data_IF_666425295166
#
_entry.id   IF_666425295166
#
_cell.length_a   1.000
_cell.length_b   1.000
_cell.length_c   1.000
_cell.angle_alpha   90.00
_cell.angle_beta   90.00
_cell.angle_gamma   90.00
#
_symmetry.space_group_name_H-M   'P 1'
#
loop_
_entity.id
_entity.type
_entity.pdbx_description
1 polymer ?
#
# COMPACT_ATOMS: atom_id res chain seq x y z
N UNK A 1 47.40 -30.18 -18.03
CA UNK A 1 45.98 -31.40 -18.71
C UNK A 1 45.33 -31.22 -17.47
N UNK A 2 44.47 -30.71 -17.65
CA UNK A 2 43.13 -30.87 -17.47
C UNK A 2 41.92 -30.06 -17.20
N UNK A 3 41.08 -30.15 -18.22
CA UNK A 3 40.12 -29.04 -18.87
C UNK A 3 38.76 -29.23 -17.29
N UNK A 4 37.92 -28.48 -17.15
CA UNK A 4 36.73 -28.15 -17.41
C UNK A 4 35.75 -27.29 -18.11
N UNK A 5 35.06 -28.21 -18.92
CA UNK A 5 33.79 -27.98 -19.32
C UNK A 5 32.73 -27.08 -18.75
N UNK A 6 32.50 -25.69 -19.00
CA UNK A 6 31.47 -25.17 -18.66
C UNK A 6 30.15 -25.73 -19.67
N UNK A 7 29.65 -25.78 -18.68
CA UNK A 7 27.79 -26.48 -19.45
C UNK A 7 26.93 -25.29 -18.94
N UNK A 8 26.53 -24.83 -19.77
CA UNK A 8 25.23 -23.65 -19.42
C UNK A 8 23.64 -24.35 -20.19
N UNK A 9 23.17 -24.08 -18.53
CA UNK A 9 21.51 -25.07 -18.95
C UNK A 9 21.03 -23.75 -18.12
N UNK A 10 19.97 -23.23 -19.91
CA UNK A 10 18.87 -22.33 -19.74
C UNK A 10 17.96 -23.29 -19.11
N UNK A 11 17.22 -22.44 -17.96
CA UNK A 11 15.65 -23.08 -17.83
C UNK A 11 15.37 -21.68 -17.89
N UNK A 12 13.75 -21.78 -18.94
CA UNK A 12 13.03 -20.66 -18.68
C UNK A 12 11.88 -21.25 -18.24
N UNK A 13 11.93 -20.70 -16.90
CA UNK A 13 10.24 -20.31 -15.97
C UNK A 13 9.00 -20.26 -16.83
N UNK A 14 8.36 -21.25 -17.34
CA UNK A 14 6.63 -20.81 -17.65
C UNK A 14 5.66 -20.86 -16.43
N UNK A 15 5.46 -19.29 -15.82
CA UNK A 15 4.21 -19.24 -14.95
C UNK A 15 3.11 -19.73 -14.85
N UNK A 16 2.87 -20.39 -14.66
CA UNK A 16 1.53 -21.40 -14.45
C UNK A 16 0.54 -20.76 -13.39
N UNK A 17 -0.32 -20.05 -13.85
CA UNK A 17 -1.70 -19.85 -12.51
C UNK A 17 -1.93 -20.93 -11.60
N UNK A 18 -2.73 -21.15 -10.15
CA UNK A 18 -3.34 -21.92 -9.52
C UNK A 18 -4.59 -22.15 -10.09
N UNK A 19 -4.93 -22.95 -10.39
CA UNK A 19 -6.65 -23.49 -10.49
C UNK A 19 -6.46 -24.93 -9.75
N UNK A 20 -6.93 -25.76 -8.81
CA UNK A 20 -6.82 -26.95 -8.63
C UNK A 20 -7.91 -27.92 -9.25
N UNK A 21 -7.40 -28.63 -10.15
CA UNK A 21 -8.20 -29.45 -10.61
C UNK A 21 -7.89 -30.91 -9.93
N UNK A 22 -8.81 -31.23 -8.85
CA UNK A 22 -8.71 -32.18 -8.84
C UNK A 22 -9.53 -33.80 -8.84
N UNK A 23 -8.93 -34.67 -10.43
CA UNK A 23 -9.68 -35.25 -10.46
C UNK A 23 -9.23 -36.65 -9.96
N UNK A 24 -10.42 -37.38 -9.88
CA UNK A 24 -10.01 -38.47 -8.80
C UNK A 24 -10.16 -40.10 -9.73
N UNK A 25 -9.29 -40.73 -9.56
CA UNK A 25 -8.90 -42.07 -10.31
C UNK A 25 -8.81 -43.40 -9.68
N UNK A 26 -10.27 -43.51 -8.95
CA UNK A 26 -10.79 -44.92 -9.13
C UNK A 26 -10.09 -45.39 -7.17
N UNK A 27 -10.83 -46.24 -6.51
CA UNK A 27 -10.83 -46.54 -5.33
C UNK A 27 -10.89 -48.17 -5.06
N UNK A 28 -9.47 -48.65 -4.26
CA UNK A 28 -9.14 -49.78 -4.44
C UNK A 28 -7.73 -49.91 -4.56
N UNK A 29 -6.64 -49.08 -3.68
CA UNK A 29 -5.46 -49.69 -3.11
C UNK A 29 -4.45 -48.78 -2.78
N UNK A 30 -5.33 -48.78 -0.87
CA UNK A 30 -4.87 -48.31 0.23
C UNK A 30 -4.36 -49.30 1.38
N UNK A 31 -3.43 -50.31 0.98
CA UNK A 31 -2.81 -50.79 2.01
C UNK A 31 -1.18 -51.60 2.27
N UNK A 32 -0.62 -50.67 1.67
CA UNK A 32 0.79 -51.14 2.14
C UNK A 32 1.86 -49.66 2.47
N UNK A 33 1.83 -49.66 4.10
CA UNK A 33 3.10 -48.93 4.35
C UNK A 33 4.24 -49.88 5.40
N UNK A 34 4.95 -49.83 4.46
CA UNK A 34 6.27 -50.49 5.74
C UNK A 34 6.68 -49.35 7.03
N UNK A 35 6.62 -50.29 8.03
CA UNK A 35 7.07 -49.55 8.65
C UNK A 35 8.56 -49.07 9.44
N UNK A 36 9.16 -48.15 8.91
CA UNK A 36 10.14 -47.19 9.60
C UNK A 36 10.97 -48.11 10.83
N UNK A 37 11.79 -48.76 10.82
CA UNK A 37 12.31 -49.33 11.82
C UNK A 37 12.84 -48.34 13.02
N UNK A 38 12.71 -49.06 14.55
CA UNK A 38 13.18 -48.09 15.70
C UNK A 38 11.66 -47.29 16.46
N UNK A 39 10.84 -47.79 16.95
CA UNK A 39 10.34 -48.09 18.08
C UNK A 39 9.59 -49.24 18.69
N UNK A 40 9.67 -49.36 19.89
CA UNK A 40 9.37 -50.87 20.46
C UNK A 40 7.84 -50.89 20.79
N UNK A 41 7.14 -52.38 21.13
CA UNK A 41 5.80 -51.94 21.09
C UNK A 41 4.70 -51.93 22.72
N UNK A 42 4.27 -51.10 22.64
CA UNK A 42 3.00 -50.19 23.75
C UNK A 42 2.00 -50.42 23.08
N UNK A 43 0.34 -51.11 24.12
CA UNK A 43 -0.17 -51.88 23.41
C UNK A 43 -1.52 -50.77 23.40
N UNK A 44 -2.13 -51.01 21.76
CA UNK A 44 -3.28 -50.69 21.25
C UNK A 44 -4.14 -51.88 21.29
N UNK A 45 -3.90 -52.77 21.53
CA UNK A 45 -4.92 -53.70 22.45
C UNK A 45 -5.83 -53.97 23.17
N UNK A 46 -5.75 -52.71 24.51
CA UNK A 46 -6.61 -52.59 25.13
C UNK A 46 -8.06 -51.57 24.94
N UNK A 47 -7.85 -50.80 24.38
CA UNK A 47 -8.96 -50.02 23.56
C UNK A 47 -9.80 -50.58 22.71
N UNK A 48 -10.30 -51.74 21.85
CA UNK A 48 -10.86 -52.07 20.97
C UNK A 48 -12.08 -52.78 22.11
N UNK A 49 -12.16 -53.41 22.87
CA UNK A 49 -12.78 -54.02 23.90
C UNK A 49 -13.67 -53.48 24.57
N UNK A 50 -14.14 -52.56 24.85
CA UNK A 50 -14.65 -51.25 25.56
C UNK A 50 -15.92 -50.98 24.71
N UNK A 51 -15.98 -50.97 23.48
CA UNK A 51 -16.79 -50.07 22.90
C UNK A 51 -17.73 -50.76 22.04
N UNK A 52 -17.42 -52.02 21.93
CA UNK A 52 -19.03 -53.11 21.40
C UNK A 52 -19.53 -54.41 22.17
N UNK A 53 -20.44 -54.07 22.73
CA UNK A 53 -21.04 -55.24 22.88
C UNK A 53 -21.68 -56.13 21.62
N UNK A 54 -21.41 -57.65 21.37
CA UNK A 54 -21.68 -58.30 20.35
C UNK A 54 -23.58 -58.60 20.34
N UNK A 55 -23.72 -58.42 19.19
CA UNK A 55 -25.41 -58.72 18.86
C UNK A 55 -25.81 -59.85 18.53
N UNK A 56 -26.76 -60.83 19.37
CA UNK A 56 -27.16 -62.13 18.75
C UNK A 56 -27.94 -62.13 17.76
N UNK A 57 -27.30 -62.99 16.46
CA UNK A 57 -28.40 -62.74 15.44
C UNK A 57 -29.44 -63.64 15.06
N UNK A 58 -30.59 -63.46 15.06
CA UNK A 58 -31.86 -64.64 14.94
C UNK A 58 -32.07 -64.50 13.49
N UNK A 59 -31.97 -65.12 12.61
CA UNK A 59 -32.14 -65.06 11.05
C UNK A 59 -33.88 -65.26 10.89
N UNK A 60 -34.46 -64.28 10.12
CA UNK A 60 -35.71 -64.77 9.32
C UNK A 60 -35.26 -64.28 8.16
N UNK A 61 -35.96 -65.00 6.99
CA UNK A 61 -35.58 -64.90 5.38
C UNK A 61 -36.93 -64.57 4.70
N UNK A 62 -36.89 -63.54 4.02
CA UNK A 62 -37.35 -62.67 3.15
C UNK A 62 -36.71 -62.29 2.35
N UNK A 63 -36.65 -62.32 0.61
CA UNK A 63 -36.45 -61.90 -0.25
C UNK A 63 -37.21 -60.18 -0.42
N UNK A 64 -37.00 -59.02 -0.37
CA UNK A 64 -37.27 -57.54 -0.99
C UNK A 64 -36.61 -56.85 -0.74
N UNK A 65 -35.00 -56.51 -1.58
CA UNK A 65 -34.01 -55.59 -1.47
C UNK A 65 -34.61 -54.38 -1.02
N UNK A 66 -34.58 -53.51 0.07
CA UNK A 66 -34.63 -52.01 0.36
C UNK A 66 -33.78 -51.73 0.51
N UNK A 67 -32.75 -50.60 -0.18
CA UNK A 67 -31.25 -50.24 0.00
C UNK A 67 -32.08 -49.02 1.43
N UNK A 68 -31.53 -49.48 2.67
CA UNK A 68 -31.71 -48.68 3.92
C UNK A 68 -30.37 -47.13 3.44
N UNK A 69 -30.59 -46.00 3.71
CA UNK A 69 -29.51 -45.46 3.62
C UNK A 69 -28.26 -45.13 4.50
N UNK A 70 -27.26 -45.04 3.90
CA UNK A 70 -26.12 -45.10 4.62
C UNK A 70 -25.94 -43.95 5.67
N UNK A 71 -26.14 -44.41 7.14
CA UNK A 71 -26.28 -43.53 8.45
C UNK A 71 -24.73 -42.81 7.83
N UNK A 72 -24.55 -41.77 7.99
CA UNK A 72 -23.33 -40.57 8.20
C UNK A 72 -22.57 -40.81 9.35
N UNK A 73 -21.41 -41.89 9.94
CA UNK A 73 -21.13 -41.50 11.26
C UNK A 73 -19.31 -41.92 10.69
N UNK A 74 -18.75 -41.19 10.73
CA UNK A 74 -17.45 -41.97 10.77
C UNK A 74 -16.05 -40.47 10.39
N UNK A 75 -16.60 -39.25 10.02
CA UNK A 75 -15.28 -38.27 9.16
C UNK A 75 -15.42 -37.85 10.11
N UNK A 76 -16.57 -37.06 11.24
CA UNK A 76 -15.99 -36.21 11.92
C UNK A 76 -15.23 -36.22 13.58
N UNK A 77 -15.59 -37.19 14.10
CA UNK A 77 -14.67 -37.91 15.28
C UNK A 77 -13.48 -38.09 15.29
N UNK A 78 -12.87 -38.42 13.82
CA UNK A 78 -11.83 -38.76 13.40
C UNK A 78 -11.08 -37.58 13.38
N UNK A 79 -11.64 -36.76 12.17
CA UNK A 79 -11.04 -34.79 12.13
C UNK A 79 -10.54 -34.43 13.94
N UNK A 80 -11.67 -34.66 14.79
CA UNK A 80 -11.74 -34.39 16.28
C UNK A 80 -10.21 -34.79 17.47
N UNK A 81 -9.92 -35.78 16.88
CA UNK A 81 -8.57 -36.98 17.49
C UNK A 81 -7.26 -36.07 16.91
N UNK A 82 -7.21 -36.64 15.09
CA UNK A 82 -6.55 -35.70 14.66
C UNK A 82 -5.65 -34.11 14.85
N UNK A 83 -7.06 -33.58 14.82
CA UNK A 83 -6.96 -32.01 15.43
C UNK A 83 -6.01 -31.90 16.81
N UNK A 84 -6.64 -32.29 17.78
CA UNK A 84 -5.78 -32.51 19.01
C UNK A 84 -4.27 -33.26 19.15
N UNK A 85 -4.24 -33.86 18.53
CA UNK A 85 -2.81 -34.83 18.72
C UNK A 85 -1.99 -33.72 17.19
N UNK A 86 -2.11 -33.44 16.50
CA UNK A 86 -1.41 -31.92 15.88
C UNK A 86 -1.00 -30.91 16.52
N UNK A 87 -2.11 -30.45 17.59
CA UNK A 87 -2.23 -29.34 18.66
C UNK A 87 -1.08 -29.56 19.65
N UNK A 88 -0.76 -30.71 20.15
CA UNK A 88 0.31 -31.17 21.30
C UNK A 88 1.85 -31.30 21.41
N UNK A 89 2.25 -31.36 19.95
CA UNK A 89 3.40 -31.51 19.54
C UNK A 89 4.12 -30.64 18.76
N UNK A 90 3.77 -29.22 18.84
CA UNK A 90 4.13 -27.75 18.10
C UNK A 90 5.11 -27.46 19.67
N UNK A 91 6.10 -28.28 20.07
CA UNK A 91 7.24 -27.75 20.84
C UNK A 91 7.22 -26.64 20.00
N UNK A 92 7.57 -25.61 21.11
CA UNK A 92 8.05 -23.90 20.81
C UNK A 92 9.39 -24.12 19.53
N UNK A 93 9.28 -24.49 18.39
CA UNK A 93 10.56 -23.55 17.63
C UNK A 93 10.06 -22.52 16.88
N UNK A 94 9.50 -21.47 16.89
CA UNK A 94 9.06 -20.42 16.41
C UNK A 94 9.66 -20.01 15.44
N UNK A 95 10.34 -20.65 14.56
CA UNK A 95 11.30 -20.18 13.19
C UNK A 95 10.08 -19.46 12.26
N UNK A 96 9.32 -18.46 12.65
CA UNK A 96 8.52 -17.07 11.74
C UNK A 96 9.32 -16.96 10.69
N UNK A 97 9.95 -17.65 9.30
CA UNK A 97 10.67 -17.30 8.49
C UNK A 97 9.44 -16.34 7.78
N UNK A 98 9.71 -14.46 7.71
CA UNK A 98 8.95 -14.02 6.82
C UNK A 98 9.50 -14.76 5.19
N UNK A 99 7.83 -14.29 4.51
CA UNK A 99 7.81 -14.87 2.89
C UNK A 99 8.56 -13.67 2.00
N UNK A 100 8.73 -14.38 1.29
CA UNK A 100 9.48 -13.80 0.08
C UNK A 100 9.37 -11.82 0.28
N UNK A 101 7.91 -12.05 -0.31
CA UNK A 101 7.37 -10.65 -0.02
C UNK A 101 7.15 -9.36 0.44
N UNK A 102 7.39 -10.52 2.00
CA UNK A 102 7.24 -9.79 3.27
C UNK A 102 8.57 -9.09 3.25
N UNK A 103 9.65 -9.49 2.71
CA UNK A 103 11.45 -9.35 2.70
C UNK A 103 11.52 -8.02 2.12
N UNK A 104 11.00 -8.29 0.61
CA UNK A 104 11.14 -7.16 -0.49
C UNK A 104 10.53 -5.88 0.26
N UNK A 105 9.00 -6.17 0.62
CA UNK A 105 8.52 -5.05 1.09
C UNK A 105 9.12 -4.08 2.12
N UNK A 106 9.77 -4.70 3.19
CA UNK A 106 10.48 -4.52 4.52
C UNK A 106 11.73 -3.67 3.74
N UNK A 107 12.14 -3.93 2.60
CA UNK A 107 13.56 -3.35 2.05
C UNK A 107 13.48 -2.00 1.11
N UNK A 108 12.10 -2.19 0.92
CA UNK A 108 11.39 -1.09 -0.21
C UNK A 108 11.31 -0.36 0.90
N UNK A 109 10.58 -0.25 1.94
CA UNK A 109 9.77 0.46 2.88
C UNK A 109 10.94 0.99 3.95
N UNK A 110 12.15 0.17 4.27
CA UNK A 110 13.64 0.55 4.78
C UNK A 110 14.42 1.82 3.79
N UNK A 111 14.12 1.29 2.32
CA UNK A 111 14.84 2.65 1.41
C UNK A 111 13.82 3.90 1.55
N UNK A 112 12.53 3.43 1.57
CA UNK A 112 11.57 4.93 1.17
C UNK A 112 11.32 5.27 3.09
N UNK A 113 12.07 4.91 4.15
CA UNK A 113 11.99 5.66 5.26
C UNK A 113 13.32 6.53 5.53
N UNK A 114 14.68 5.52 4.65
CA UNK A 114 15.30 6.62 4.63
C UNK A 114 15.83 7.35 3.80
N UNK A 115 15.11 7.75 2.60
CA UNK A 115 14.67 8.17 1.56
C UNK A 115 14.41 10.04 2.24
N UNK A 116 12.86 9.49 2.54
CA UNK A 116 12.28 10.22 3.38
C UNK A 116 12.81 11.24 4.41
N UNK A 117 13.53 10.40 5.61
CA UNK A 117 14.13 10.83 6.56
C UNK A 117 15.25 12.22 5.60
N UNK A 118 16.28 11.30 4.64
CA UNK A 118 16.98 12.25 4.43
C UNK A 118 16.42 13.40 3.55
N UNK A 119 15.14 13.00 2.97
CA UNK A 119 14.39 14.60 1.98
C UNK A 119 14.38 15.66 3.16
N UNK A 120 14.13 15.32 4.36
CA UNK A 120 13.59 16.29 5.79
C UNK A 120 15.01 17.16 6.40
N UNK A 121 16.09 15.85 6.47
CA UNK A 121 17.07 16.32 7.53
C UNK A 121 18.33 16.63 6.56
N UNK A 122 17.68 17.12 4.92
CA UNK A 122 19.07 17.85 4.73
C UNK A 122 19.18 19.16 4.58
N UNK A 123 17.38 20.04 3.55
CA UNK A 123 17.14 21.29 3.80
C UNK A 123 16.96 21.71 5.18
N UNK A 124 16.33 21.03 6.12
CA UNK A 124 16.42 21.46 7.81
C UNK A 124 18.35 21.50 7.94
N UNK A 125 19.44 20.94 7.79
CA UNK A 125 20.71 21.08 7.68
C UNK A 125 20.77 22.29 7.39
N UNK A 126 20.46 22.41 6.13
CA UNK A 126 20.73 23.99 4.66
C UNK A 126 20.44 25.05 5.45
N UNK A 127 19.35 25.30 5.93
CA UNK A 127 18.36 26.11 6.62
C UNK A 127 19.30 26.37 7.95
N UNK A 128 19.26 25.60 8.94
CA UNK A 128 20.43 25.64 10.62
C UNK A 128 21.79 26.18 9.75
N UNK A 129 22.31 26.07 8.88
CA UNK A 129 23.44 26.87 8.37
C UNK A 129 23.27 28.08 7.39
N UNK A 130 22.05 28.55 7.53
CA UNK A 130 21.73 29.95 6.61
C UNK A 130 21.99 29.65 5.54
N UNK A 131 22.27 28.86 4.46
CA UNK A 131 22.62 28.41 3.41
C UNK A 131 21.35 28.87 2.79
N UNK A 132 20.35 28.55 2.88
CA UNK A 132 19.32 28.69 2.45
C UNK A 132 18.03 29.04 3.18
N UNK A 133 16.96 29.96 2.49
CA UNK A 133 15.75 31.01 3.50
C UNK A 133 15.17 29.80 3.88
N UNK A 134 14.24 29.67 4.80
CA UNK A 134 12.93 29.49 5.63
C UNK A 134 11.84 28.66 4.93
N UNK A 135 11.73 29.31 3.70
CA UNK A 135 10.65 29.60 2.71
C UNK A 135 11.07 28.56 1.68
N UNK A 136 12.36 27.99 1.19
CA UNK A 136 13.24 27.43 0.25
C UNK A 136 13.37 25.94 1.34
N UNK A 137 13.49 25.77 2.55
CA UNK A 137 13.60 24.47 3.24
C UNK A 137 12.30 23.90 2.82
N UNK A 138 11.55 24.68 3.27
CA UNK A 138 9.96 24.55 3.63
C UNK A 138 9.35 23.67 2.16
N UNK A 139 9.90 24.57 1.09
CA UNK A 139 9.62 24.05 -0.13
C UNK A 139 10.14 22.83 -0.82
N UNK A 140 11.20 22.76 -0.55
CA UNK A 140 12.45 21.69 -0.38
C UNK A 140 11.65 19.93 0.22
N UNK A 141 11.57 20.85 1.63
CA UNK A 141 10.87 19.15 2.31
C UNK A 141 9.93 18.89 1.52
N UNK A 142 8.68 19.80 0.99
CA UNK A 142 7.53 19.10 0.63
C UNK A 142 7.83 18.57 -0.72
N UNK A 143 8.85 19.43 -1.52
CA UNK A 143 9.15 18.40 -2.78
C UNK A 143 9.30 17.45 -2.57
N UNK A 144 10.24 16.97 -2.05
CA UNK A 144 10.85 15.79 -1.90
C UNK A 144 10.31 14.61 -1.08
N UNK A 145 10.01 15.23 0.29
CA UNK A 145 8.99 14.06 1.09
C UNK A 145 8.44 13.05 0.51
N UNK A 146 7.44 13.96 -0.21
CA UNK A 146 6.11 13.17 -0.88
C UNK A 146 6.30 12.39 -2.09
N UNK A 147 7.70 11.84 -2.53
CA UNK A 147 7.71 11.15 -3.80
C UNK A 147 8.07 9.60 -2.63
N UNK A 148 7.97 9.60 -1.60
CA UNK A 148 7.81 8.27 -0.96
C UNK A 148 6.55 7.71 -1.07
N UNK A 149 5.18 8.53 -1.79
CA UNK A 149 4.09 7.94 -2.82
C UNK A 149 4.58 6.83 -3.52
N UNK A 150 5.62 6.99 -4.34
CA UNK A 150 6.12 6.55 -5.65
C UNK A 150 6.14 5.37 -5.25
N UNK A 151 6.53 4.41 -4.47
CA UNK A 151 6.78 3.38 -4.41
C UNK A 151 5.34 2.07 -3.84
N UNK A 152 4.47 2.73 -3.35
CA UNK A 152 3.28 2.43 -3.18
C UNK A 152 2.98 1.49 -3.96
N UNK A 153 2.87 1.70 -5.46
CA UNK A 153 1.97 0.56 -6.24
C UNK A 153 2.95 -0.72 -6.52
N UNK A 154 4.14 -0.97 -6.29
CA UNK A 154 5.16 -2.14 -5.83
C UNK A 154 5.18 -3.37 -4.90
N UNK A 155 4.15 -2.06 -3.90
CA UNK A 155 4.55 -3.16 -2.29
C UNK A 155 3.21 -4.10 -2.92
N UNK A 156 3.96 -5.30 -1.59
CA UNK A 156 2.87 -6.59 -1.93
C UNK A 156 1.88 -6.35 -0.88
N UNK A 157 2.07 -5.78 0.24
CA UNK A 157 1.42 -5.58 1.07
C UNK A 157 1.10 -3.82 1.45
N UNK A 158 0.62 -3.45 1.21
CA UNK A 158 0.14 -1.52 0.30
C UNK A 158 -0.09 -0.93 2.21
N UNK A 159 -0.37 -1.68 3.06
CA UNK A 159 -0.98 -1.23 4.35
C UNK A 159 0.66 -0.93 5.09
N UNK A 160 1.55 -1.30 4.83
CA UNK A 160 3.15 -0.81 5.04
C UNK A 160 3.15 0.48 4.89
N UNK A 161 2.92 1.11 3.75
CA UNK A 161 2.81 2.42 2.97
C UNK A 161 1.97 3.28 4.18
N UNK A 162 0.55 3.07 4.56
CA UNK A 162 -0.30 3.66 5.33
C UNK A 162 0.28 3.35 6.84
N UNK A 163 0.96 2.66 7.36
CA UNK A 163 1.63 2.61 8.63
C UNK A 163 2.67 3.71 8.99
N UNK A 164 3.42 3.48 7.75
CA UNK A 164 4.66 4.74 6.91
C UNK A 164 3.74 5.87 7.15
N UNK A 165 3.09 6.35 6.01
CA UNK A 165 2.28 8.01 6.49
C UNK A 165 1.90 8.20 7.55
N UNK A 166 0.98 7.21 8.26
CA UNK A 166 0.82 7.68 9.59
C UNK A 166 1.81 7.97 10.43
N UNK A 167 2.44 7.37 10.99
CA UNK A 167 3.68 7.81 11.08
C UNK A 167 4.44 9.14 11.29
N UNK A 168 4.89 9.49 9.44
CA UNK A 168 4.85 10.82 9.44
C UNK A 168 3.83 11.80 9.73
N UNK A 169 2.76 11.36 9.59
CA UNK A 169 1.44 11.84 9.67
C UNK A 169 1.57 13.08 11.48
N UNK A 170 2.08 11.31 12.31
CA UNK A 170 2.28 12.18 13.67
C UNK A 170 3.19 12.98 14.35
N UNK A 171 4.12 12.53 13.08
CA UNK A 171 5.92 13.35 13.93
C UNK A 171 5.40 14.22 13.18
N UNK A 172 4.58 14.90 11.77
CA UNK A 172 4.51 16.41 12.12
C UNK A 172 3.47 17.00 12.91
N UNK A 173 2.47 16.34 13.28
CA UNK A 173 1.42 16.93 14.04
C UNK A 173 2.23 16.92 15.63
N UNK A 174 3.32 16.39 15.82
CA UNK A 174 4.01 16.47 17.29
C UNK A 174 5.08 17.32 16.99
N UNK A 175 5.30 17.91 16.04
CA UNK A 175 6.76 18.95 15.58
C UNK A 175 5.87 20.21 15.97
N UNK A 176 6.55 21.01 16.41
CA UNK A 176 5.80 22.31 17.17
C UNK A 176 6.64 22.88 18.18
N UNK A 177 6.39 24.04 18.29
CA UNK A 177 6.84 25.32 19.58
C UNK A 177 7.18 24.71 20.62
N UNK A 178 6.14 24.21 21.15
CA UNK A 178 6.45 23.36 22.50
C UNK A 178 6.82 21.49 22.72
N UNK A 179 7.32 21.46 21.58
CA UNK A 179 7.77 20.01 21.64
C UNK A 179 8.72 19.72 22.47
N UNK A 180 8.09 18.22 23.30
CA UNK A 180 9.73 17.71 23.95
C UNK A 180 10.67 17.02 23.92
N UNK A 181 11.03 16.93 21.95
CA UNK A 181 12.15 16.44 21.73
C UNK A 181 12.80 17.55 21.08
N UNK A 182 14.53 17.71 21.19
CA UNK A 182 14.71 18.34 20.53
C UNK A 182 14.89 18.35 18.87
N UNK A 183 14.78 17.12 18.41
CA UNK A 183 14.39 17.42 16.96
C UNK A 183 13.44 17.55 16.37
N UNK A 184 12.20 17.48 16.69
CA UNK A 184 10.96 17.79 16.60
C UNK A 184 10.57 19.36 16.10
N UNK A 185 11.29 20.01 17.79
CA UNK A 185 11.29 21.56 17.60
C UNK A 185 12.28 22.18 16.73
N UNK A 186 13.25 21.72 16.45
CA UNK A 186 14.23 22.48 15.61
C UNK A 186 13.78 22.00 14.30
N UNK A 187 13.13 21.31 13.51
CA UNK A 187 12.14 21.24 12.47
C UNK A 187 11.09 21.88 12.13
N UNK A 188 10.64 22.34 13.31
CA UNK A 188 9.27 23.35 13.86
C UNK A 188 9.97 24.48 13.72
N UNK A 189 10.90 25.14 14.20
CA UNK A 189 12.02 26.36 14.27
C UNK A 189 12.71 26.56 12.83
N UNK A 190 12.78 25.30 12.18
CA UNK A 190 13.64 25.20 11.12
C UNK A 190 12.37 26.03 9.74
N UNK A 191 11.31 25.71 9.40
CA UNK A 191 9.69 25.50 8.37
C UNK A 191 9.21 25.87 8.61
N UNK A 192 8.38 26.00 10.37
CA UNK A 192 7.41 26.87 10.50
C UNK A 192 6.65 28.21 9.95
N UNK A 193 5.76 28.72 9.45
CA UNK A 193 5.51 29.66 8.97
C UNK A 193 4.91 30.47 10.27
N UNK A 194 5.01 32.07 9.88
CA UNK A 194 4.57 32.82 11.13
C UNK A 194 2.89 32.80 11.27
N UNK A 195 2.05 32.00 10.98
CA UNK A 195 0.68 31.61 11.31
C UNK A 195 0.70 30.36 12.01
N UNK A 196 1.91 29.62 11.71
CA UNK A 196 2.08 28.39 12.42
C UNK A 196 2.35 28.30 13.84
N UNK A 197 3.58 29.49 13.77
CA UNK A 197 3.77 29.97 15.26
C UNK A 197 2.74 30.38 16.19
N UNK A 198 1.47 30.79 16.14
CA UNK A 198 0.19 30.93 16.53
C UNK A 198 -0.68 29.39 17.05
N UNK A 199 -0.36 28.41 15.94
CA UNK A 199 -1.07 27.57 16.10
C UNK A 199 0.20 26.19 17.22
N UNK A 200 1.35 26.31 16.87
CA UNK A 200 1.85 25.74 17.35
C UNK A 200 2.10 24.52 17.59
N UNK A 201 2.05 24.00 15.77
CA UNK A 201 2.67 23.11 14.84
C UNK A 201 2.26 23.05 13.39
N UNK A 202 3.50 22.01 12.86
CA UNK A 202 3.40 22.30 11.48
C UNK A 202 1.99 22.04 10.69
N UNK A 203 1.04 23.27 10.63
CA UNK A 203 0.01 23.20 9.93
C UNK A 203 0.10 22.66 8.28
N UNK A 204 0.73 23.47 7.35
CA UNK A 204 0.95 22.66 6.15
C UNK A 204 1.31 21.58 5.95
N UNK A 205 2.47 21.09 6.81
CA UNK A 205 2.88 19.42 6.18
C UNK A 205 2.29 18.74 7.16
N UNK A 206 1.45 18.72 8.19
CA UNK A 206 0.51 17.86 8.84
C UNK A 206 -0.25 17.68 7.77
N UNK A 207 -1.24 19.23 7.28
CA UNK A 207 -2.17 18.57 6.24
C UNK A 207 -1.98 17.78 5.20
N UNK A 208 -0.54 17.61 4.45
CA UNK A 208 -0.15 17.19 3.06
C UNK A 208 0.09 15.94 3.22
N UNK A 209 0.76 15.61 4.87
CA UNK A 209 0.87 14.06 5.10
C UNK A 209 -0.16 13.42 5.64
N UNK A 210 -1.74 14.21 6.23
CA UNK A 210 -2.79 13.72 6.45
C UNK A 210 -3.35 13.30 5.44
N UNK A 211 -3.11 14.38 3.61
CA UNK A 211 -3.96 13.86 2.51
C UNK A 211 -3.32 12.57 2.31
N UNK A 212 -1.76 12.24 2.15
CA UNK A 212 -0.91 11.21 1.71
C UNK A 212 -1.88 9.82 2.23
N UNK A 213 -1.62 9.87 3.87
CA UNK A 213 -2.25 9.31 4.77
C UNK A 213 -3.54 8.30 4.64
N UNK A 214 -4.60 9.05 4.37
CA UNK A 214 -6.01 9.11 3.83
C UNK A 214 -5.96 8.51 2.11
N UNK A 215 -5.25 9.02 1.64
CA UNK A 215 -5.29 8.31 0.03
C UNK A 215 -5.12 6.75 0.12
N UNK A 216 -3.50 6.66 0.61
CA UNK A 216 -2.60 5.55 0.83
C UNK A 216 -3.64 4.11 1.68
N UNK A 217 -4.61 4.78 2.79
CA UNK A 217 -5.46 3.96 3.71
C UNK A 217 -6.61 3.55 2.45
N UNK A 218 -7.17 4.45 1.16
CA UNK A 218 -8.28 3.92 0.75
C UNK A 218 -7.86 3.08 -0.56
N UNK A 219 -6.99 3.66 -1.08
CA UNK A 219 -5.99 2.69 -2.18
C UNK A 219 -5.18 1.66 -1.82
N UNK A 220 -5.21 1.33 -0.88
CA UNK A 220 -4.37 0.00 0.01
C UNK A 220 -5.51 -0.93 -0.86
N UNK A 221 -6.75 -0.38 -0.63
CA UNK A 221 -7.87 -1.53 -1.29
C UNK A 221 -8.14 -1.50 -2.64
N UNK A 222 -7.46 -0.48 -3.52
CA UNK A 222 -7.44 -0.38 -4.67
C UNK A 222 -6.04 -0.40 -5.36
N UNK A 223 -5.68 -1.41 -5.20
CA UNK A 223 -4.29 -0.69 -5.10
C UNK A 223 -3.67 -0.67 -6.99
N UNK A 224 -4.43 -1.07 -7.82
CA UNK A 224 -4.23 -1.08 -9.17
C UNK A 224 -4.96 0.31 -9.87
N UNK A 225 -4.98 1.24 -8.85
CA UNK A 225 -5.79 2.43 -9.01
C UNK A 225 -4.91 3.81 -8.64
N UNK A 226 -3.81 3.24 -8.02
CA UNK A 226 -2.65 4.31 -7.33
C UNK A 226 -2.35 4.88 -7.83
N UNK A 227 -2.25 5.50 -9.50
CA UNK A 227 -2.26 5.99 -10.06
C UNK A 227 -3.03 7.38 -10.09
N UNK A 228 -3.97 6.90 -9.48
CA UNK A 228 -4.63 8.73 -9.47
C UNK A 228 -4.36 9.80 -8.55
N UNK A 229 -4.45 8.91 -6.82
CA UNK A 229 -3.61 9.48 -5.45
C UNK A 229 -2.68 10.01 -6.24
N UNK A 230 -1.16 8.84 -6.74
CA UNK A 230 -0.41 9.98 -6.78
C UNK A 230 -0.45 10.83 -7.54
N UNK A 231 -1.16 10.96 -9.10
CA UNK A 231 -0.88 12.53 -9.87
C UNK A 231 -1.48 13.40 -8.43
N UNK A 232 -2.45 13.53 -8.04
CA UNK A 232 -3.04 14.34 -7.62
C UNK A 232 -1.90 14.77 -6.50
N UNK A 233 -0.94 13.88 -5.54
CA UNK A 233 -0.09 14.32 -4.65
C UNK A 233 1.33 14.97 -5.32
N UNK A 234 1.61 14.45 -6.61
CA UNK A 234 2.38 14.93 -7.17
C UNK A 234 2.19 16.75 -8.00
N UNK A 235 1.11 16.43 -7.94
CA UNK A 235 0.23 17.87 -8.36
C UNK A 235 0.42 18.78 -7.52
N UNK A 236 -0.11 18.61 -6.45
CA UNK A 236 0.10 19.65 -4.81
C UNK A 236 1.82 20.08 -4.75
N UNK A 237 2.47 19.02 -4.79
CA UNK A 237 4.14 18.56 -4.70
C UNK A 237 4.93 19.41 -5.42
N UNK A 238 4.34 19.63 -6.69
CA UNK A 238 5.37 20.45 -7.44
C UNK A 238 4.83 21.35 -8.43
N UNK A 239 3.38 21.68 -8.95
CA UNK A 239 2.87 22.60 -9.33
C UNK A 239 2.65 23.64 -8.44
N UNK A 240 2.10 23.31 -6.99
CA UNK A 240 2.05 24.45 -5.61
C UNK A 240 3.21 25.09 -5.76
N UNK A 241 4.46 24.47 -6.01
CA UNK A 241 5.92 25.15 -5.90
C UNK A 241 5.88 25.58 -6.95
N UNK A 242 5.94 25.57 -8.07
CA UNK A 242 6.04 26.21 -9.66
C UNK A 242 5.51 27.40 -9.55
N UNK A 243 3.88 27.25 -8.79
CA UNK A 243 2.98 28.44 -9.21
C UNK A 243 3.54 29.86 -8.22
N UNK A 244 4.10 29.15 -7.00
CA UNK A 244 4.09 29.77 -5.83
C UNK A 244 5.55 30.78 -6.76
N UNK A 245 6.32 30.11 -7.07
CA UNK A 245 7.54 30.79 -7.88
C UNK A 245 7.18 32.06 -8.87
N UNK A 246 6.08 31.57 -9.89
CA UNK A 246 5.96 31.83 -10.97
C UNK A 246 4.96 33.61 -10.60
N UNK A 247 4.19 33.00 -9.82
CA UNK A 247 2.78 34.21 -8.74
C UNK A 247 3.64 35.43 -7.98
N UNK A 248 4.81 34.37 -7.34
CA UNK A 248 6.06 35.70 -6.77
C UNK A 248 6.69 37.10 -7.81
N UNK A 249 7.04 35.61 -8.57
CA UNK A 249 8.26 36.80 -9.31
C UNK A 249 7.57 37.55 -10.73
N UNK A 250 6.84 37.10 -11.21
CA UNK A 250 5.74 37.74 -12.62
C UNK A 250 4.42 37.61 -12.12
N UNK A 251 3.75 37.55 -11.56
CA UNK A 251 1.88 37.50 -11.03
C UNK A 251 2.16 39.05 -10.87
N UNK A 252 1.18 39.61 -11.93
CA UNK A 252 0.58 41.32 -12.20
C UNK A 252 -0.97 41.26 -11.74
N UNK A 253 -1.44 39.81 -12.47
CA UNK A 253 -3.07 39.56 -12.55
C UNK A 253 -3.35 39.05 -10.72
N UNK A 254 -3.86 39.53 -9.81
CA UNK A 254 -4.23 39.09 -8.45
C UNK A 254 -5.80 38.96 -8.77
N UNK A 255 -5.86 37.67 -8.15
CA UNK A 255 -7.09 36.74 -8.01
C UNK A 255 -7.73 37.08 -6.64
N UNK A 256 -8.44 37.79 -6.70
CA UNK A 256 -9.49 37.85 -5.61
C UNK A 256 -10.59 37.04 -5.43
N UNK A 257 -10.96 36.46 -4.59
CA UNK A 257 -12.27 35.49 -4.18
C UNK A 257 -12.67 35.56 -2.96
N UNK A 258 -13.65 36.77 -2.65
CA UNK A 258 -14.39 36.79 -1.35
C UNK A 258 -14.17 35.71 -0.01
N UNK A 259 -14.14 35.98 0.89
CA UNK A 259 -13.98 35.08 1.99
C UNK A 259 -13.00 33.70 1.85
N UNK A 260 -11.62 33.67 0.37
CA UNK A 260 -11.15 32.66 0.93
C UNK A 260 -9.75 33.32 1.42
N UNK A 261 -9.15 34.52 1.39
CA UNK A 261 -8.09 35.45 1.62
C UNK A 261 -6.93 35.00 0.89
N UNK A 262 -7.14 34.21 -0.23
CA UNK A 262 -5.77 33.73 -0.90
C UNK A 262 -5.11 35.09 -1.35
N UNK A 263 -3.83 34.49 -2.00
CA UNK A 263 -3.01 35.72 -2.91
C UNK A 263 -2.70 35.17 -4.01
N UNK A 264 -3.19 34.84 -4.52
CA UNK A 264 -3.55 34.01 -5.88
C UNK A 264 -3.27 34.57 -7.13
N UNK A 265 -2.26 34.61 -8.23
CA UNK A 265 -2.36 35.61 -9.08
C UNK A 265 -2.37 34.65 -10.73
N UNK A 266 -3.31 35.41 -11.47
CA UNK A 266 -3.53 34.86 -13.03
C UNK A 266 -2.36 33.97 -13.73
N UNK A 267 -1.40 34.38 -13.40
CA UNK A 267 0.18 33.42 -14.01
C UNK A 267 0.71 32.07 -13.05
N UNK A 268 0.22 32.52 -11.89
CA UNK A 268 0.16 31.36 -10.96
C UNK A 268 -0.65 30.53 -11.10
N UNK A 269 -1.97 30.84 -11.00
CA UNK A 269 -2.99 29.84 -11.47
C UNK A 269 -2.54 29.00 -12.93
N UNK A 270 -2.27 29.56 -14.00
CA UNK A 270 -2.03 29.10 -15.18
C UNK A 270 -0.58 28.55 -15.24
N UNK A 271 0.37 28.87 -14.26
CA UNK A 271 1.74 27.64 -14.14
C UNK A 271 1.14 26.53 -13.71
N UNK A 272 0.41 26.82 -12.29
CA UNK A 272 -0.17 25.47 -11.73
C UNK A 272 -1.16 24.67 -13.14
N UNK A 273 -1.87 24.74 -13.59
CA UNK A 273 -2.46 24.08 -15.15
C UNK A 273 -1.80 22.99 -15.64
N UNK A 274 -0.65 24.04 -16.09
CA UNK A 274 0.10 23.65 -17.44
C UNK A 274 1.40 22.47 -16.26
N UNK A 275 1.60 22.65 -15.39
CA UNK A 275 2.34 21.91 -14.67
C UNK A 275 1.94 20.50 -14.26
N UNK A 276 0.54 20.94 -13.77
CA UNK A 276 -0.33 20.02 -13.14
C UNK A 276 -0.74 18.90 -15.09
N UNK A 277 -0.82 19.46 -15.76
CA UNK A 277 -0.99 18.53 -17.09
C UNK A 277 0.12 17.75 -17.15
N UNK A 278 1.47 18.24 -17.42
CA UNK A 278 2.48 17.37 -16.95
C UNK A 278 2.89 16.49 -16.57
N UNK A 279 2.72 16.94 -15.15
CA UNK A 279 3.03 15.86 -14.11
C UNK A 279 1.99 14.91 -14.04
N UNK A 280 0.44 15.13 -14.25
CA UNK A 280 -0.33 14.12 -14.45
C UNK A 280 -0.13 13.05 -15.57
N UNK A 281 0.04 13.65 -17.29
CA UNK A 281 0.99 12.61 -18.04
C UNK A 281 1.71 11.91 -17.67
N UNK A 282 3.45 12.55 -17.04
CA UNK A 282 4.05 11.63 -16.77
C UNK A 282 3.97 10.58 -15.45
N UNK A 283 3.24 10.73 -14.96
CA UNK A 283 2.25 9.67 -13.91
C UNK A 283 1.34 8.75 -14.69
N UNK A 284 0.43 9.02 -15.44
CA UNK A 284 -0.12 7.95 -15.90
C UNK A 284 -0.02 7.20 -16.85
N UNK A 285 1.18 7.74 -17.29
CA UNK A 285 1.88 6.82 -18.53
C UNK A 285 3.24 6.10 -18.07
N UNK A 286 3.77 6.67 -16.93
CA UNK A 286 4.61 5.92 -16.02
C UNK A 286 4.31 4.39 -15.29
N UNK A 287 3.45 5.17 -14.45
CA UNK A 287 2.25 3.65 -14.16
C UNK A 287 1.02 3.04 -15.14
N UNK A 288 0.71 3.50 -15.97
CA UNK A 288 -0.41 2.91 -16.79
C UNK A 288 0.86 2.03 -18.36
N UNK A 289 1.73 2.67 -18.42
CA UNK A 289 2.48 1.53 -19.69
C UNK A 289 4.27 1.24 -19.64
N UNK A 290 4.92 2.13 -18.62
CA UNK A 290 6.35 1.80 -18.43
C UNK A 290 6.50 1.09 -17.60
N UNK A 291 6.10 1.15 -16.32
CA UNK A 291 6.21 0.58 -14.99
C UNK A 291 5.13 0.56 -14.13
N UNK A 292 4.22 -0.31 -13.95
CA UNK A 292 2.84 -0.37 -13.88
C UNK A 292 2.81 -0.70 -12.09
N UNK A 293 3.78 -1.67 -11.86
CA UNK A 293 3.65 -2.78 -10.20
C UNK A 293 2.43 -2.91 -10.80
N UNK A 294 1.54 -2.89 -9.76
CA UNK A 294 0.35 -3.89 -9.83
C UNK A 294 -1.23 -2.51 -10.00
N UNK A 295 -0.58 -1.41 -10.57
CA UNK A 295 -1.26 -0.60 -11.36
C UNK A 295 -1.93 -1.37 -12.40
N UNK A 296 -3.16 -0.84 -12.88
CA UNK A 296 -3.86 -1.20 -14.26
C UNK A 296 -3.22 -0.18 -15.19
N UNK A 297 -3.12 -1.15 -16.32
CA UNK A 297 -2.56 -0.59 -17.62
C UNK A 297 -3.29 0.03 -18.36
N UNK A 298 -3.20 1.23 -18.61
CA UNK A 298 -3.79 2.34 -19.15
C UNK A 298 -3.65 2.56 -20.77
N UNK A 299 -4.65 2.77 -21.48
CA UNK A 299 -4.47 3.03 -23.20
C UNK A 299 -4.15 4.24 -23.12
N UNK A 300 -3.60 5.22 -24.22
CA UNK A 300 -2.86 5.87 -24.47
C UNK A 300 -4.23 7.03 -24.01
N UNK A 301 -4.98 7.09 -24.83
CA UNK A 301 -6.46 7.74 -24.79
C UNK A 301 -7.08 8.00 -23.44
N UNK A 302 -6.57 7.10 -22.39
CA UNK A 302 -7.27 7.11 -21.01
C UNK A 302 -5.83 7.96 -20.24
N UNK A 303 -5.01 7.71 -20.73
CA UNK A 303 -3.75 8.65 -20.04
C UNK A 303 -3.75 9.78 -19.97
N UNK A 304 -4.36 10.53 -21.48
CA UNK A 304 -4.81 12.03 -21.85
C UNK A 304 -5.89 12.28 -21.37
N UNK A 305 -6.73 11.78 -21.02
CA UNK A 305 -8.04 12.09 -20.50
C UNK A 305 -7.86 12.24 -18.91
N UNK A 306 -7.32 11.61 -18.85
CA UNK A 306 -7.37 11.15 -17.10
C UNK A 306 -6.62 12.47 -16.60
N UNK A 307 -5.34 12.82 -17.44
CA UNK A 307 -4.17 13.94 -17.40
C UNK A 307 -4.99 15.40 -17.20
N UNK A 308 -6.06 15.49 -18.21
CA UNK A 308 -6.65 16.43 -19.00
C UNK A 308 -7.67 16.83 -17.41
N UNK A 309 -8.13 16.01 -16.96
CA UNK A 309 -9.23 16.21 -15.98
C UNK A 309 -9.39 16.01 -15.08
N UNK A 310 -7.81 15.86 -14.37
CA UNK A 310 -7.16 15.57 -12.94
C UNK A 310 -6.50 16.97 -12.69
N UNK A 311 -5.66 17.68 -13.93
CA UNK A 311 -5.03 18.89 -14.25
C UNK A 311 -6.39 20.39 -13.80
N UNK A 312 -7.65 20.29 -15.01
CA UNK A 312 -8.20 21.08 -14.70
C UNK A 312 -9.08 21.40 -12.95
N UNK A 313 -9.22 19.63 -12.43
CA UNK A 313 -9.98 19.81 -11.50
C UNK A 313 -8.92 20.35 -9.99
N UNK A 314 -8.10 20.00 -10.41
CA UNK A 314 -6.69 20.43 -8.95
C UNK A 314 -6.93 22.02 -9.18
N UNK A 315 -6.90 22.46 -10.18
CA UNK A 315 -6.58 23.73 -10.48
C UNK A 315 -7.32 24.63 -9.93
N UNK A 316 -9.07 24.09 -10.49
CA UNK A 316 -9.90 24.65 -9.74
C UNK A 316 -10.22 24.38 -8.17
N UNK A 317 -9.75 23.14 -7.37
CA UNK A 317 -10.11 22.99 -6.00
C UNK A 317 -8.86 24.03 -5.41
N UNK A 318 -7.44 24.49 -6.19
CA UNK A 318 -6.06 25.29 -5.84
C UNK A 318 -6.94 26.85 -5.78
N UNK A 319 -7.45 26.94 -6.41
CA UNK A 319 -8.06 28.20 -6.59
C UNK A 319 -9.45 28.77 -5.31
N UNK A 320 -9.91 27.74 -5.29
CA UNK A 320 -11.22 27.82 -3.79
C UNK A 320 -10.42 27.02 -3.04
N UNK A 321 -9.49 26.80 -2.46
CA UNK A 321 -9.14 26.78 -1.09
C UNK A 321 -8.11 27.41 -0.39
N UNK A 322 -8.54 27.51 0.67
CA UNK A 322 -7.50 28.65 1.60
C UNK A 322 -6.64 28.21 1.56
N UNK A 323 -5.27 28.56 1.37
CA UNK A 323 -3.52 28.83 1.63
C UNK A 323 -3.30 27.74 2.70
N UNK A 324 -4.10 27.77 3.59
CA UNK A 324 -3.77 26.81 4.79
C UNK A 324 -4.47 25.16 4.61
N UNK A 325 -4.71 25.09 3.79
CA UNK A 325 -5.96 23.49 3.93
C UNK A 325 -5.66 23.32 2.42
N UNK A 326 -5.22 24.05 1.09
CA UNK A 326 -4.96 23.41 -0.29
C UNK A 326 -4.12 22.07 -0.30
N UNK A 327 -3.06 21.86 1.06
CA UNK A 327 -2.25 20.97 1.26
C UNK A 327 -2.55 19.47 1.16
N UNK A 328 -4.16 19.98 1.92
CA UNK A 328 -5.01 18.76 1.70
C UNK A 328 -6.71 18.48 1.28
N UNK A 329 -6.98 19.54 0.82
CA UNK A 329 -8.15 20.01 -0.69
C UNK A 329 -8.16 19.43 -1.63
N UNK A 330 -6.74 19.72 -2.67
CA UNK A 330 -6.59 19.42 -3.77
C UNK A 330 -6.20 18.15 -3.67
N UNK A 331 -4.89 17.29 -3.09
CA UNK A 331 -5.21 15.99 -3.34
C UNK A 331 -6.26 15.12 -3.17
N UNK A 332 -6.95 15.25 -2.21
CA UNK A 332 -8.10 14.55 -1.57
C UNK A 332 -9.52 14.41 -2.75
N UNK A 333 -9.28 16.24 -3.03
CA UNK A 333 -10.56 16.72 -3.76
C UNK A 333 -10.28 16.59 -4.88
N UNK A 334 -9.33 16.11 -6.07
CA UNK A 334 -9.19 16.01 -7.53
C UNK A 334 -9.04 14.55 -7.59
N UNK A 335 -8.65 14.01 -6.63
CA UNK A 335 -8.09 12.30 -6.19
C UNK A 335 -9.86 11.59 -6.30
N UNK A 336 -10.82 12.33 -5.32
CA UNK A 336 -12.25 11.70 -5.47
C UNK A 336 -12.81 11.93 -6.61
N UNK A 337 -13.02 13.01 -7.03
CA UNK A 337 -13.32 13.32 -8.44
C UNK A 337 -13.66 12.83 -9.46
N UNK A 338 -11.95 12.92 -9.83
CA UNK A 338 -11.56 12.22 -11.09
C UNK A 338 -11.53 10.63 -10.58
N UNK A 339 -11.68 9.86 -9.68
CA UNK A 339 -12.07 8.56 -9.54
C UNK A 339 -14.20 8.28 -10.11
N UNK A 340 -14.56 8.94 -9.16
CA UNK A 340 -15.79 9.43 -9.72
C UNK A 340 -15.97 9.67 -11.32
N UNK A 341 -15.22 10.25 -11.82
CA UNK A 341 -15.42 10.17 -13.45
C UNK A 341 -14.48 8.73 -13.67
N UNK A 342 -13.26 8.39 -13.68
CA UNK A 342 -12.82 7.28 -14.16
C UNK A 342 -14.04 5.97 -14.25
N UNK A 343 -14.54 6.26 -12.81
CA UNK A 343 -16.16 5.06 -12.41
C UNK A 343 -17.08 5.64 -13.74
N UNK A 344 -17.72 6.28 -14.08
CA UNK A 344 -18.61 6.89 -14.74
C UNK A 344 -18.04 6.54 -16.42
N UNK A 345 -16.80 6.77 -16.68
CA UNK A 345 -16.57 6.43 -17.98
C UNK A 345 -15.99 5.29 -17.89
N UNK A 346 -16.14 4.06 -17.32
CA UNK A 346 -15.56 2.88 -17.39
C UNK A 346 -13.66 2.26 -17.72
N UNK A 347 -12.83 3.87 -17.15
CA UNK A 347 -11.86 3.89 -16.81
C UNK A 347 -11.21 3.20 -15.75
N UNK A 348 -11.93 3.19 -14.84
CA UNK A 348 -11.99 2.40 -13.84
C UNK A 348 -10.58 1.61 -13.30
#
# INVERSE_FOLDING_TARGET
>A
MMGKRFNISIFSEIIVSPRINVVFTSPLDIFSIKPATNLGPAPIKSLVKILFPSPTVRQSTTNNSILLPPIPYTVEYLSIIYKQHYYINYRFNLHVSLSPEWRSDLLIMLCTATYTILSILIPKFLKEREIITKFTARKLIHSFSGLAVLVAPYLYYPFLAVIFALLMTAFMRFSGKKSKTKPLKQLFDAIGEDEELQLGYLQGPFSYCLAITILTMIFAFFQDKFSIPISAILIMMYADVLAAYVGRRYGKHHIYIPGIGNKRTLEGSLTFLVSSLLLSILTFFFYGQILPGYSIILSTGNVFLLSILISFISTILELFSPSKYDDLIVPLGSTLIVSVFAILMNVW
#
